data_IF_308667854059
#
_entry.id   IF_308667854059
#
_cell.length_a   1.000
_cell.length_b   1.000
_cell.length_c   1.000
_cell.angle_alpha   90.00
_cell.angle_beta   90.00
_cell.angle_gamma   90.00
#
_symmetry.space_group_name_H-M   'P 1'
#
loop_
_entity.id
_entity.type
_entity.pdbx_description
1 polymer ?
#
# COMPACT_ATOMS: atom_id res chain seq x y z
N UNK A 1 -1.90 -1.67 -5.32
CA UNK A 1 -2.82 -3.52 -3.92
C UNK A 1 -2.85 -4.73 -5.08
N UNK A 2 -2.58 -5.77 -4.57
CA UNK A 2 -2.62 -6.96 -5.22
C UNK A 2 -3.97 -7.51 -3.87
N UNK A 3 -5.53 -7.29 -4.61
CA UNK A 3 -6.63 -7.61 -4.05
C UNK A 3 -7.20 -8.90 -4.23
N UNK A 4 -7.89 -9.19 -3.72
CA UNK A 4 -8.76 -10.56 -4.18
C UNK A 4 -9.26 -10.48 -5.52
N UNK A 5 -10.35 -9.53 -5.67
CA UNK A 5 -11.17 -8.91 -6.74
C UNK A 5 -9.49 -8.87 -8.14
N UNK A 6 -9.02 -8.06 -7.76
CA UNK A 6 -7.38 -7.59 -8.95
C UNK A 6 -7.02 -9.34 -9.62
N UNK A 7 -7.19 -9.91 -8.64
CA UNK A 7 -6.73 -11.52 -8.78
C UNK A 7 -7.32 -11.88 -9.64
N UNK A 8 -8.52 -12.39 -9.73
CA UNK A 8 -10.21 -12.67 -9.93
C UNK A 8 -9.75 -12.63 -11.34
N UNK A 9 -10.10 -11.20 -11.70
CA UNK A 9 -9.94 -10.36 -12.26
C UNK A 9 -8.65 -10.29 -13.61
N UNK A 10 -7.52 -11.23 -13.16
CA UNK A 10 -6.33 -10.96 -14.02
C UNK A 10 -5.31 -9.44 -14.19
N UNK A 11 -6.25 -8.73 -13.16
CA UNK A 11 -5.35 -7.37 -13.08
C UNK A 11 -4.20 -7.56 -11.94
N UNK A 12 -3.58 -8.17 -11.86
CA UNK A 12 -2.61 -8.22 -11.23
C UNK A 12 -0.93 -7.72 -11.34
N UNK A 13 -0.66 -7.73 -13.04
CA UNK A 13 0.10 -7.35 -14.15
C UNK A 13 -0.20 -6.05 -14.18
N UNK A 14 -0.91 -5.36 -14.13
CA UNK A 14 -1.02 -4.05 -14.30
C UNK A 14 -1.10 -3.25 -13.03
N UNK A 15 -1.23 -3.86 -11.81
CA UNK A 15 -1.33 -3.87 -10.40
C UNK A 15 0.30 -3.43 -10.20
N UNK A 16 1.12 -4.55 -10.64
CA UNK A 16 2.58 -4.63 -10.60
C UNK A 16 3.36 -3.38 -10.87
N UNK A 17 2.71 -3.18 -12.33
CA UNK A 17 3.29 -2.37 -13.60
C UNK A 17 2.88 -0.95 -12.78
N UNK A 18 1.79 -0.28 -12.61
CA UNK A 18 1.35 0.56 -11.60
C UNK A 18 1.99 0.98 -11.04
N UNK A 19 2.32 -0.25 -9.75
CA UNK A 19 3.28 0.36 -8.49
C UNK A 19 4.51 0.61 -8.69
N UNK A 20 5.20 -0.34 -9.62
CA UNK A 20 6.50 0.13 -10.49
C UNK A 20 6.77 1.51 -10.95
N UNK A 21 5.49 2.04 -11.60
CA UNK A 21 5.91 3.33 -12.01
C UNK A 21 5.80 4.14 -11.17
N UNK A 22 4.96 4.17 -9.92
CA UNK A 22 5.11 4.91 -8.71
C UNK A 22 6.27 4.93 -8.11
N UNK A 23 6.67 3.77 -7.56
CA UNK A 23 8.09 4.20 -7.40
C UNK A 23 9.49 4.40 -7.79
N UNK A 24 9.03 4.22 -9.00
CA UNK A 24 10.10 5.15 -10.28
C UNK A 24 10.49 6.48 -10.38
N UNK A 25 8.68 6.86 -9.95
CA UNK A 25 8.61 8.37 -10.04
C UNK A 25 8.98 8.91 -8.72
N UNK A 26 8.49 8.38 -7.43
CA UNK A 26 9.16 9.07 -6.16
C UNK A 26 10.72 8.68 -6.59
N UNK A 27 11.35 8.18 -7.06
CA UNK A 27 12.86 8.41 -7.03
C UNK A 27 13.46 10.07 -7.77
N UNK A 28 12.64 10.16 -9.10
CA UNK A 28 12.84 11.23 -9.61
C UNK A 28 12.25 12.42 -9.19
N UNK A 29 11.29 12.67 -8.42
CA UNK A 29 10.75 13.36 -7.90
C UNK A 29 11.08 14.07 -6.26
N UNK A 30 11.54 15.22 -6.27
CA UNK A 30 12.24 15.97 -4.85
C UNK A 30 10.25 15.57 -4.22
N UNK A 31 10.51 15.09 -2.58
CA UNK A 31 9.24 15.25 -1.74
C UNK A 31 7.92 14.32 -2.39
N UNK A 32 8.35 13.50 -3.52
CA UNK A 32 7.52 12.43 -3.52
C UNK A 32 8.05 11.74 -2.83
N UNK A 33 6.97 10.24 -2.13
CA UNK A 33 7.74 9.33 -1.15
C UNK A 33 7.08 8.04 -1.97
N UNK A 34 7.36 6.48 -2.36
CA UNK A 34 6.86 5.43 -2.61
C UNK A 34 6.62 4.67 -1.20
N UNK A 35 5.57 4.25 -1.16
CA UNK A 35 5.34 3.05 -0.25
C UNK A 35 4.24 1.96 -0.50
N UNK A 36 5.06 0.78 -0.06
CA UNK A 36 4.60 -0.26 -0.89
C UNK A 36 3.93 -0.98 0.76
N UNK A 37 2.41 -1.17 0.40
CA UNK A 37 1.30 -0.98 1.04
C UNK A 37 0.60 -2.96 0.99
N UNK A 38 1.16 -3.32 0.77
CA UNK A 38 0.91 -4.79 0.11
C UNK A 38 1.28 -5.92 1.39
N UNK A 39 2.56 -5.55 1.96
CA UNK A 39 3.15 -6.34 3.30
C UNK A 39 2.42 -6.36 4.32
N UNK A 40 0.98 -5.35 4.46
CA UNK A 40 0.32 -5.38 5.40
C UNK A 40 -1.08 -6.13 4.74
N UNK A 41 -1.15 -6.49 3.88
CA UNK A 41 -2.32 -7.07 3.06
C UNK A 41 -2.23 -8.34 2.74
N UNK A 42 -0.78 -9.07 2.90
CA UNK A 42 -0.43 -10.20 2.23
C UNK A 42 -0.37 -11.39 3.36
N UNK A 43 -0.14 -12.60 3.31
CA UNK A 43 0.45 -13.29 3.88
C UNK A 43 2.55 -13.42 3.82
N UNK A 44 3.00 -14.11 4.40
CA UNK A 44 4.89 -14.14 4.31
C UNK A 44 4.72 -14.82 3.17
N UNK A 45 3.78 -15.59 2.55
CA UNK A 45 3.54 -16.10 1.13
C UNK A 45 3.69 -15.17 -0.08
N UNK A 46 2.76 -13.85 0.21
CA UNK A 46 2.93 -13.10 -0.48
C UNK A 46 1.20 -13.30 -1.30
N UNK A 47 0.34 -13.79 -0.23
CA UNK A 47 -0.97 -14.61 -0.89
C UNK A 47 -1.90 -13.16 -0.33
N UNK A 48 -3.02 -12.66 -0.43
CA UNK A 48 -3.65 -12.00 -0.32
C UNK A 48 -4.74 -12.59 1.24
N UNK A 49 -4.35 -11.81 2.25
CA UNK A 49 -5.44 -11.81 3.02
C UNK A 49 -6.64 -11.26 3.10
N UNK A 50 -7.78 -12.75 2.47
CA UNK A 50 -8.71 -12.45 2.18
C UNK A 50 -9.75 -11.72 3.39
N UNK A 51 -9.70 -11.75 4.49
CA UNK A 51 -10.02 -11.42 5.87
C UNK A 51 -9.91 -10.44 5.90
N UNK A 52 -9.10 -9.30 5.57
CA UNK A 52 -8.98 -7.87 5.40
C UNK A 52 -9.81 -6.74 4.84
N UNK A 53 -10.69 -7.71 3.88
CA UNK A 53 -11.50 -7.14 2.62
C UNK A 53 -12.88 -7.02 3.11
N UNK A 54 -13.89 -6.31 2.29
CA UNK A 54 -15.40 -6.77 2.69
C UNK A 54 -15.42 -7.69 1.46
N UNK A 55 -17.06 -7.92 1.48
CA UNK A 55 -17.49 -9.37 0.47
C UNK A 55 -17.31 -9.14 -0.53
N UNK A 56 -16.93 -8.30 -1.31
CA UNK A 56 -16.19 -7.56 -2.75
C UNK A 56 -14.80 -8.06 -2.91
N UNK A 57 -14.28 -8.61 -2.40
CA UNK A 57 -12.65 -8.64 -2.06
C UNK A 57 -11.83 -7.06 -2.72
N UNK A 58 -12.27 -6.14 -2.68
CA UNK A 58 -11.83 -4.98 -3.33
C UNK A 58 -11.45 -4.14 -1.85
N UNK A 59 -12.54 -3.78 -1.50
CA UNK A 59 -12.81 -2.84 -0.07
C UNK A 59 -12.14 -3.16 0.95
N UNK A 60 -11.02 -2.66 1.78
CA UNK A 60 -10.80 -2.66 2.79
C UNK A 60 -12.12 -2.96 3.87
N UNK A 61 -11.75 -3.64 4.79
CA UNK A 61 -12.98 -3.81 5.80
C UNK A 61 -12.52 -3.41 7.21
N UNK A 62 -12.71 -3.22 7.92
CA UNK A 62 -12.24 -2.11 9.52
C UNK A 62 -10.94 -2.54 9.86
N UNK A 63 -10.32 -3.70 9.69
CA UNK A 63 -9.27 -4.29 10.43
C UNK A 63 -7.81 -4.19 8.76
N UNK A 64 -8.74 -4.69 7.46
CA UNK A 64 -7.74 -3.92 6.57
C UNK A 64 -7.53 -2.35 6.77
N UNK A 65 -8.30 -1.74 6.95
CA UNK A 65 -7.75 -0.09 6.88
C UNK A 65 -6.96 -0.19 8.26
N UNK A 66 -6.91 -0.67 9.70
CA UNK A 66 -5.93 -1.10 10.13
C UNK A 66 -4.88 -1.24 10.01
N UNK A 67 -4.55 -1.96 9.08
CA UNK A 67 -3.42 -2.77 9.26
C UNK A 67 -2.71 -2.28 7.97
N UNK A 68 -3.31 -1.77 7.07
CA UNK A 68 -2.77 -0.64 6.29
C UNK A 68 -2.25 0.84 6.63
N UNK A 69 -2.99 1.21 7.92
CA UNK A 69 -2.45 2.29 8.55
C UNK A 69 -1.49 2.47 9.46
N UNK A 70 -1.32 0.78 9.66
CA UNK A 70 -0.01 0.35 10.69
C UNK A 70 1.20 0.67 9.98
N UNK A 71 1.14 0.85 8.92
CA UNK A 71 2.27 0.69 7.43
C UNK A 71 2.10 2.49 7.15
N UNK A 72 1.18 3.32 7.12
CA UNK A 72 1.28 4.21 6.29
C UNK A 72 1.66 5.61 7.56
N UNK A 73 1.11 5.42 8.89
CA UNK A 73 1.40 6.31 10.21
C UNK A 73 2.89 6.64 10.34
N UNK A 74 3.70 5.56 10.19
CA UNK A 74 5.18 6.04 10.41
C UNK A 74 5.97 7.16 9.46
N UNK A 75 5.23 6.57 7.91
CA UNK A 75 5.70 7.19 6.85
C UNK A 75 5.33 8.36 6.94
N UNK A 76 4.06 8.95 6.95
CA UNK A 76 3.72 9.99 6.77
C UNK A 76 4.51 10.76 8.24
N UNK A 77 4.11 10.69 9.80
CA UNK A 77 4.84 11.21 10.80
C UNK A 77 6.73 11.56 10.37
N UNK A 78 7.27 10.61 9.97
CA UNK A 78 8.78 11.05 8.92
C UNK A 78 8.69 11.92 8.45
N UNK A 79 7.89 11.74 7.26
CA UNK A 79 7.43 13.26 6.35
C UNK A 79 7.19 14.41 6.92
N UNK A 80 6.56 14.63 8.02
CA UNK A 80 5.55 15.44 8.63
C UNK A 80 6.55 16.00 9.32
N UNK A 81 7.42 15.34 10.23
CA UNK A 81 8.36 15.89 11.33
C UNK A 81 9.86 16.48 10.64
N UNK A 82 10.03 15.70 8.99
CA UNK A 82 11.07 16.41 8.48
C UNK A 82 11.29 17.71 8.16
N UNK A 83 9.50 18.77 7.77
CA UNK A 83 8.59 19.48 7.65
C UNK A 83 9.07 21.12 8.53
N UNK A 84 8.88 20.58 9.69
CA UNK A 84 9.09 21.17 11.08
C UNK A 84 10.43 21.85 10.98
N UNK A 85 10.69 22.77 11.55
CA UNK A 85 12.06 23.23 11.62
C UNK A 85 12.79 22.66 12.31
N UNK A 86 13.81 22.39 13.22
CA UNK A 86 14.19 21.95 14.65
C UNK A 86 13.76 23.46 15.17
N UNK A 87 13.46 22.89 16.65
CA UNK A 87 12.92 24.16 17.42
C UNK A 87 14.23 24.97 18.09
#
# INVERSE_FOLDING_TARGET
>A
IRSPQKRRDGQLETVDAVNLGYEELSQKRPGVHYVDVNPALQTTTGDTRAELYVEDGLHLNVEGYRQLASLLKPAIEKSWKKKEPNP
#
